data_IF_897253698330
#
_entry.id   IF_897253698330
#
_cell.length_a   1.000
_cell.length_b   1.000
_cell.length_c   1.000
_cell.angle_alpha   90.00
_cell.angle_beta   90.00
_cell.angle_gamma   90.00
#
_symmetry.space_group_name_H-M   'P 1'
#
loop_
_entity.id
_entity.type
_entity.pdbx_description
1 polymer ?
#
# COMPACT_ATOMS: atom_id res chain seq x y z
N UNK A 1 2.04 -29.72 16.60
CA UNK A 1 2.49 -28.81 16.05
C UNK A 1 3.88 -28.45 15.69
N UNK A 2 4.90 -28.67 14.87
CA UNK A 2 5.88 -28.28 15.19
C UNK A 2 5.90 -26.39 14.74
N UNK A 3 6.67 -25.82 14.87
CA UNK A 3 6.81 -25.16 14.79
C UNK A 3 7.55 -24.64 13.28
N UNK A 4 6.91 -24.50 12.69
CA UNK A 4 7.33 -24.00 11.01
C UNK A 4 8.63 -22.95 11.31
N UNK A 5 9.46 -23.15 10.98
CA UNK A 5 10.40 -21.62 10.91
C UNK A 5 9.82 -21.59 9.48
N UNK A 6 9.14 -19.99 9.24
CA UNK A 6 8.67 -19.47 7.95
C UNK A 6 10.39 -18.57 7.79
N UNK A 7 10.65 -19.03 6.33
CA UNK A 7 11.25 -17.78 5.29
C UNK A 7 10.81 -16.81 5.41
N UNK A 8 12.33 -15.75 5.61
CA UNK A 8 11.94 -14.23 5.06
C UNK A 8 11.19 -13.53 4.09
N UNK A 9 11.64 -13.97 3.01
CA UNK A 9 11.26 -14.26 1.75
C UNK A 9 9.45 -14.33 1.31
N UNK A 10 9.22 -15.64 2.15
CA UNK A 10 7.56 -16.08 2.40
C UNK A 10 6.68 -15.03 3.01
N UNK A 11 7.21 -14.44 4.29
CA UNK A 11 7.20 -13.42 4.82
C UNK A 11 6.72 -12.11 4.12
N UNK A 12 7.55 -11.45 3.39
CA UNK A 12 7.63 -10.64 2.44
C UNK A 12 6.71 -10.72 1.13
N UNK A 13 6.56 -11.97 0.95
CA UNK A 13 5.90 -12.15 -0.36
C UNK A 13 4.47 -12.27 0.47
N UNK A 14 4.01 -13.06 1.56
CA UNK A 14 2.49 -13.09 2.02
C UNK A 14 2.25 -11.19 2.39
N UNK A 15 3.12 -10.22 2.77
CA UNK A 15 2.54 -8.67 3.29
C UNK A 15 2.71 -8.16 1.66
N UNK A 16 3.64 -8.23 0.82
CA UNK A 16 2.72 -7.75 -0.45
C UNK A 16 1.85 -8.23 -1.29
N UNK A 17 1.61 -9.28 -0.77
CA UNK A 17 0.62 -10.14 -1.90
C UNK A 17 -0.77 -8.99 -0.48
N UNK A 18 -0.60 -9.24 0.70
CA UNK A 18 -1.59 -8.41 1.53
C UNK A 18 -2.10 -7.54 1.16
N UNK A 19 -1.06 -6.53 0.80
CA UNK A 19 -1.05 -5.34 0.40
C UNK A 19 -2.23 -4.76 -0.87
N UNK A 20 -2.11 -5.76 -1.51
CA UNK A 20 -2.81 -5.71 -2.95
C UNK A 20 -4.11 -6.43 -3.02
N UNK A 21 -4.51 -7.21 -1.65
CA UNK A 21 -5.92 -7.37 -1.72
C UNK A 21 -6.92 -6.91 -1.79
N UNK A 22 -7.11 -5.20 -1.29
CA UNK A 22 -8.18 -4.55 -0.89
C UNK A 22 -8.77 -4.67 -2.79
N UNK A 23 -7.65 -4.31 -3.34
CA UNK A 23 -7.86 -4.21 -5.30
C UNK A 23 -9.25 -5.32 -5.70
N UNK A 24 -8.86 -6.52 -5.40
CA UNK A 24 -9.71 -7.86 -5.55
C UNK A 24 -11.18 -7.81 -4.61
N UNK A 25 -11.08 -6.63 -4.08
CA UNK A 25 -12.86 -6.46 -2.98
C UNK A 25 -13.50 -6.04 -4.18
N UNK A 26 -14.63 -6.79 -4.12
CA UNK A 26 -16.19 -5.95 -4.95
C UNK A 26 -16.72 -4.87 -4.48
N UNK A 27 -16.76 -4.97 -2.71
CA UNK A 27 -16.86 -3.66 -2.28
C UNK A 27 -16.34 -2.42 -2.27
N UNK A 28 -14.86 -2.91 -2.35
CA UNK A 28 -14.52 -1.41 -2.46
C UNK A 28 -14.43 -0.99 -3.61
N UNK A 29 -15.00 -1.68 -4.74
CA UNK A 29 -15.52 -1.08 -6.04
C UNK A 29 -16.59 -0.40 -6.48
N UNK A 30 -17.45 -0.89 -5.16
CA UNK A 30 -18.75 -0.84 -5.26
C UNK A 30 -18.93 0.94 -4.43
N UNK A 31 -17.93 1.08 -4.20
CA UNK A 31 -17.72 2.66 -3.17
C UNK A 31 -17.25 3.80 -4.15
N UNK A 32 -17.08 3.46 -5.73
CA UNK A 32 -17.08 4.09 -6.44
C UNK A 32 -17.64 4.07 -7.69
N UNK A 33 -19.11 3.32 -7.26
CA UNK A 33 -20.01 3.28 -8.25
C UNK A 33 -20.24 2.07 -9.57
N UNK A 34 -18.90 1.22 -9.59
CA UNK A 34 -19.14 0.36 -10.26
C UNK A 34 -19.81 -0.90 -9.72
N UNK A 35 -20.79 -1.97 -10.11
CA UNK A 35 -21.27 -3.30 -10.24
C UNK A 35 -20.16 -4.20 -9.45
N UNK A 36 -19.01 -4.31 -10.09
CA UNK A 36 -18.15 -5.54 -9.37
C UNK A 36 -16.52 -4.57 -9.91
N UNK A 37 -15.32 -5.57 -9.71
CA UNK A 37 -13.63 -4.93 -9.94
C UNK A 37 -13.81 -4.80 -11.36
N UNK A 38 -13.49 -3.61 -12.19
CA UNK A 38 -13.27 -3.50 -13.47
C UNK A 38 -12.38 -4.69 -14.27
N UNK A 39 -12.46 -5.39 -15.30
CA UNK A 39 -11.75 -6.77 -15.81
C UNK A 39 -11.18 -6.06 -17.06
N UNK A 40 -11.03 -5.18 -16.95
CA UNK A 40 -9.94 -4.18 -18.26
C UNK A 40 -8.53 -4.05 -17.78
N UNK A 41 -8.12 -5.24 -18.67
CA UNK A 41 -6.71 -5.66 -18.16
C UNK A 41 -5.30 -4.53 -18.45
N UNK A 42 -4.09 -4.58 -17.87
CA UNK A 42 -3.47 -3.23 -17.87
C UNK A 42 -2.91 -2.76 -19.30
N UNK A 43 -3.31 -3.95 -21.01
CA UNK A 43 -2.81 -3.38 -21.92
C UNK A 43 -4.03 -2.37 -22.31
N UNK A 44 -5.46 -2.33 -22.09
CA UNK A 44 -6.24 -1.67 -22.25
C UNK A 44 -6.49 -0.34 -21.49
N UNK A 45 -6.03 -0.14 -19.92
CA UNK A 45 -5.04 0.99 -19.42
C UNK A 45 -4.19 1.65 -19.77
N UNK A 46 -3.29 0.86 -20.70
CA UNK A 46 -2.35 1.77 -21.63
C UNK A 46 -2.85 2.31 -22.69
N UNK A 47 -3.49 1.54 -23.75
CA UNK A 47 -4.26 2.09 -24.59
C UNK A 47 -4.97 3.11 -24.88
N UNK A 48 -5.81 2.75 -23.42
CA UNK A 48 -6.65 4.31 -23.45
C UNK A 48 -6.55 4.64 -22.46
N UNK A 49 -5.81 5.31 -21.70
CA UNK A 49 -5.69 5.70 -20.57
C UNK A 49 -6.99 6.73 -19.80
N UNK A 50 -6.91 7.57 -21.00
CA UNK A 50 -8.37 8.70 -20.46
C UNK A 50 -9.16 8.17 -20.29
N UNK A 51 -9.65 6.90 -20.98
CA UNK A 51 -11.33 5.98 -20.72
C UNK A 51 -11.18 5.31 -19.47
N UNK A 52 -10.00 4.79 -18.92
CA UNK A 52 -9.36 4.43 -17.76
C UNK A 52 -9.02 5.53 -16.98
N UNK A 53 -8.70 6.19 -16.77
CA UNK A 53 -8.45 7.22 -15.81
C UNK A 53 -9.03 7.32 -14.57
N UNK A 54 -9.86 7.31 -14.31
CA UNK A 54 -10.46 6.87 -12.66
C UNK A 54 -9.96 5.55 -12.07
N UNK A 55 -10.17 4.35 -12.81
CA UNK A 55 -9.64 3.46 -12.34
C UNK A 55 -8.24 2.87 -12.37
N UNK A 56 -7.49 3.76 -12.87
CA UNK A 56 -6.08 3.79 -13.08
C UNK A 56 -5.73 4.57 -11.28
N UNK A 57 -6.37 5.83 -11.32
CA UNK A 57 -6.63 6.66 -10.38
C UNK A 57 -6.79 5.61 -8.99
N UNK A 58 -7.78 5.22 -8.89
CA UNK A 58 -8.40 4.49 -7.81
C UNK A 58 -7.14 3.31 -7.45
N UNK A 59 -7.03 2.62 -8.44
CA UNK A 59 -5.78 1.67 -8.11
C UNK A 59 -4.43 1.79 -7.58
N UNK A 60 -4.00 3.36 -8.31
CA UNK A 60 -2.98 3.81 -7.70
C UNK A 60 -2.75 3.85 -6.05
N UNK A 61 -4.00 4.58 -5.66
CA UNK A 61 -4.16 5.29 -4.09
C UNK A 61 -4.58 3.92 -3.27
N UNK A 62 -5.50 3.25 -3.98
CA UNK A 62 -5.72 2.57 -3.05
C UNK A 62 -4.68 1.15 -2.37
N UNK A 63 -3.77 0.87 -3.86
CA UNK A 63 -2.41 0.02 -3.76
C UNK A 63 -1.73 0.96 -2.80
N UNK A 64 -1.15 2.09 -2.75
CA UNK A 64 -0.17 3.71 -1.97
C UNK A 64 -1.00 3.37 -0.66
N UNK A 65 -2.25 2.91 -0.29
CA UNK A 65 -2.72 2.96 1.20
C UNK A 65 -2.46 1.55 1.55
N UNK A 66 -2.60 0.46 1.00
CA UNK A 66 -2.69 -0.91 1.32
C UNK A 66 -1.27 -1.27 1.94
N UNK A 67 0.03 -0.55 0.72
CA UNK A 67 1.76 -0.82 1.62
C UNK A 67 1.70 0.17 3.25
N UNK A 68 1.05 1.42 2.68
CA UNK A 68 1.07 2.43 4.27
C UNK A 68 0.61 1.31 5.06
N UNK A 69 -0.37 0.31 5.25
CA UNK A 69 -0.96 -0.73 6.80
C UNK A 69 0.15 -1.15 6.72
N UNK A 70 1.00 -1.72 5.61
CA UNK A 70 1.28 -3.24 5.76
C UNK A 70 2.79 -2.68 6.66
N UNK A 71 3.40 -1.76 6.12
CA UNK A 71 4.54 -1.01 6.47
C UNK A 71 4.04 -0.54 8.12
N UNK A 72 2.89 0.26 8.60
CA UNK A 72 2.59 0.14 10.03
C UNK A 72 2.27 -0.99 10.58
N UNK A 73 2.33 -2.64 10.30
CA UNK A 73 2.34 -2.85 10.48
C UNK A 73 3.28 -4.20 11.18
N UNK A 74 4.38 -3.85 10.30
CA UNK A 74 5.71 -4.12 10.41
C UNK A 74 6.25 -3.18 11.49
N UNK A 75 6.21 -2.23 11.37
CA UNK A 75 6.38 -0.84 12.21
C UNK A 75 6.39 -1.37 14.02
N UNK A 76 4.73 -1.67 13.78
CA UNK A 76 4.03 -1.84 15.20
C UNK A 76 4.94 -3.23 15.61
N UNK A 77 5.25 -4.35 14.73
CA UNK A 77 6.02 -5.68 15.33
C UNK A 77 6.78 -6.01 16.62
N UNK A 78 6.93 -7.43 17.07
CA UNK A 78 8.21 -6.99 17.65
C UNK A 78 9.39 -7.20 17.31
N UNK A 79 9.74 -7.31 15.45
CA UNK A 79 10.96 -7.57 14.88
C UNK A 79 12.05 -6.42 15.74
N UNK A 80 13.14 -7.15 15.60
CA UNK A 80 14.40 -5.86 15.46
C UNK A 80 14.10 -4.58 14.82
N UNK A 81 15.25 -4.20 14.62
CA UNK A 81 14.79 -2.44 14.16
C UNK A 81 15.60 -2.59 12.77
N UNK A 82 16.44 -3.78 12.98
CA UNK A 82 17.37 -4.11 11.57
C UNK A 82 16.28 -5.03 10.61
N UNK A 83 15.94 -6.34 11.35
CA UNK A 83 14.52 -6.41 10.98
C UNK A 83 13.71 -6.06 9.84
N UNK A 84 12.73 -5.18 10.25
CA UNK A 84 11.89 -3.92 10.31
C UNK A 84 12.09 -3.17 8.93
N UNK A 85 13.05 -2.73 9.03
CA UNK A 85 13.94 -2.55 7.89
C UNK A 85 14.29 -3.20 7.03
N UNK A 86 14.41 -4.16 7.33
CA UNK A 86 14.64 -5.44 5.93
C UNK A 86 13.39 -6.20 5.50
N UNK A 87 12.21 -6.19 6.36
CA UNK A 87 10.86 -6.57 5.99
C UNK A 87 10.46 -5.83 5.41
N UNK A 88 10.67 -3.95 5.63
CA UNK A 88 9.70 -3.14 4.54
C UNK A 88 10.65 -2.78 3.75
N UNK A 89 11.85 -2.93 3.18
CA UNK A 89 12.54 -2.87 2.04
C UNK A 89 12.22 -3.96 1.02
N UNK A 90 11.75 -5.46 1.53
CA UNK A 90 11.83 -6.56 0.71
C UNK A 90 9.95 -5.93 0.71
N UNK A 91 9.25 -5.73 0.89
CA UNK A 91 7.62 -5.34 0.63
C UNK A 91 7.76 -4.61 0.09
N UNK A 92 8.55 -3.30 0.00
CA UNK A 92 8.33 -2.61 -1.52
C UNK A 92 9.01 -2.77 -2.58
N UNK A 93 9.92 -3.42 -2.48
CA UNK A 93 10.61 -3.75 -3.63
C UNK A 93 9.91 -5.21 -4.36
N UNK A 94 9.57 -6.03 -3.40
CA UNK A 94 8.50 -7.19 -3.85
C UNK A 94 7.11 -6.26 -4.67
N UNK A 95 6.67 -5.02 -3.97
CA UNK A 95 5.27 -4.64 -4.95
C UNK A 95 5.87 -3.78 -5.87
N UNK A 96 6.99 -3.24 -5.47
CA UNK A 96 7.86 -2.51 -7.42
C UNK A 96 7.65 -3.35 -8.39
N UNK A 97 8.49 -4.62 -8.13
CA UNK A 97 8.71 -5.37 -9.35
C UNK A 97 7.00 -5.73 -9.41
N UNK A 98 6.03 -6.14 -8.84
CA UNK A 98 4.92 -6.56 -9.43
C UNK A 98 4.58 -5.71 -10.27
N UNK A 99 4.54 -4.24 -9.91
CA UNK A 99 3.28 -3.35 -10.20
C UNK A 99 4.02 -2.31 -10.93
N UNK A 100 5.38 -3.00 -11.60
CA UNK A 100 5.97 -1.97 -12.41
C UNK A 100 5.86 -1.63 -13.90
N UNK A 101 4.48 -2.61 -14.50
CA UNK A 101 4.04 -2.40 -15.40
C UNK A 101 2.79 -1.50 -15.37
N UNK A 102 2.06 -0.61 -14.04
CA UNK A 102 0.98 0.40 -13.77
C UNK A 102 1.88 1.48 -13.82
N UNK A 103 3.00 1.56 -13.04
CA UNK A 103 3.68 2.96 -12.70
C UNK A 103 5.31 2.54 -12.16
N UNK A 104 6.10 3.87 -12.49
CA UNK A 104 7.71 4.31 -12.40
C UNK A 104 7.65 3.89 -11.01
N UNK A 105 8.58 3.52 -10.53
CA UNK A 105 9.65 3.07 -8.99
C UNK A 105 9.42 4.45 -8.67
N UNK A 106 10.14 5.97 -9.13
CA UNK A 106 9.71 7.20 -8.35
C UNK A 106 8.72 7.31 -8.23
N UNK A 107 7.50 7.51 -9.65
CA UNK A 107 6.25 8.08 -9.15
C UNK A 107 5.76 7.15 -8.23
N UNK A 108 5.51 5.50 -7.39
CA UNK A 108 5.07 5.17 -6.87
C UNK A 108 5.70 6.06 -5.18
N UNK A 109 7.13 6.07 -5.25
CA UNK A 109 7.80 6.28 -3.85
C UNK A 109 7.62 7.69 -3.46
N UNK A 110 7.40 9.04 -4.56
CA UNK A 110 7.21 9.80 -4.16
C UNK A 110 5.37 9.99 -3.58
N UNK A 111 4.51 9.16 -4.10
CA UNK A 111 3.15 8.98 -4.04
C UNK A 111 3.44 8.34 -2.45
N UNK A 112 3.79 7.43 -2.00
CA UNK A 112 4.05 6.58 -1.00
C UNK A 112 4.34 7.59 -0.04
N UNK A 113 5.67 8.43 0.27
CA UNK A 113 6.12 9.56 1.29
C UNK A 113 5.32 10.46 1.20
N UNK A 114 4.60 10.86 0.15
CA UNK A 114 3.46 12.17 0.59
C UNK A 114 2.18 11.28 0.65
N UNK A 115 1.88 10.46 0.72
CA UNK A 115 0.51 9.91 1.06
C UNK A 115 0.97 9.66 2.71
N UNK A 116 1.73 8.61 3.16
CA UNK A 116 2.58 8.30 4.09
C UNK A 116 2.58 9.66 5.43
N UNK A 117 3.37 10.99 5.06
CA UNK A 117 3.03 12.05 5.65
C UNK A 117 1.75 12.51 6.05
N UNK A 118 0.77 13.08 4.77
CA UNK A 118 -0.26 13.20 5.05
C UNK A 118 -1.11 12.08 5.86
N UNK A 119 -0.77 11.11 6.14
CA UNK A 119 -1.58 10.01 6.75
C UNK A 119 -1.30 10.77 8.51
N UNK A 120 0.23 10.95 8.75
CA UNK A 120 0.45 11.08 10.12
C UNK A 120 0.44 12.16 10.66
N UNK A 121 -0.40 13.39 9.38
CA UNK A 121 -0.94 14.93 9.89
C UNK A 121 -2.36 15.04 10.11
N UNK A 122 -3.03 13.92 9.54
CA UNK A 122 -4.78 14.14 8.97
C UNK A 122 -5.00 13.86 10.29
N UNK A 123 -6.16 14.32 10.81
CA UNK A 123 -7.17 13.77 11.40
C UNK A 123 -7.75 12.60 10.95
N UNK A 124 -7.96 11.42 12.21
CA UNK A 124 -8.07 9.94 11.40
C UNK A 124 -9.80 9.86 11.31
N UNK A 125 -10.70 10.79 11.40
CA UNK A 125 -11.52 10.87 10.87
C UNK A 125 -12.07 11.82 9.26
N UNK A 126 -10.63 12.25 8.77
CA UNK A 126 -10.66 13.19 7.54
C UNK A 126 -9.70 12.14 6.74
N UNK A 127 -8.81 10.95 6.93
CA UNK A 127 -8.19 10.45 5.83
C UNK A 127 -7.99 10.71 5.09
N UNK A 128 -9.94 10.75 4.61
CA UNK A 128 -9.92 10.77 2.52
C UNK A 128 -9.53 12.23 2.16
N UNK A 129 -9.13 13.54 2.99
CA UNK A 129 -8.83 14.97 2.63
C UNK A 129 -7.87 15.09 1.60
N UNK A 130 -6.38 14.20 1.94
CA UNK A 130 -5.63 14.63 1.18
C UNK A 130 -5.93 13.81 0.25
N UNK A 131 -6.31 12.53 -0.27
CA UNK A 131 -6.35 11.69 -1.27
C UNK A 131 -7.45 12.60 -2.29
N UNK A 132 -8.48 12.87 -1.83
CA UNK A 132 -9.60 13.83 -2.23
C UNK A 132 -9.17 15.18 -3.02
N UNK A 133 -8.57 15.66 -2.48
CA UNK A 133 -7.45 17.19 -3.13
C UNK A 133 -6.71 16.84 -4.46
N UNK A 134 -6.16 15.56 -4.17
CA UNK A 134 -5.31 15.36 -5.39
C UNK A 134 -5.98 15.30 -6.62
N UNK A 135 -6.86 13.92 -5.86
CA UNK A 135 -7.73 13.90 -7.70
C UNK A 135 -8.60 14.78 -8.36
N UNK A 136 -8.70 16.35 -7.63
CA UNK A 136 -8.74 17.09 -8.21
C UNK A 136 -8.59 17.86 -9.05
N UNK A 137 -6.93 17.67 -9.54
CA UNK A 137 -6.34 18.34 -10.54
C UNK A 137 -6.02 17.39 -11.53
N UNK A 138 -6.53 15.94 -10.92
CA UNK A 138 -6.21 14.96 -12.18
C UNK A 138 -7.72 14.28 -12.90
N UNK A 139 -8.41 14.33 -12.34
CA UNK A 139 -9.99 13.83 -13.11
C UNK A 139 -10.35 15.12 -13.42
N UNK A 140 -11.30 14.43 -14.30
CA UNK A 140 -12.66 15.28 -15.11
C UNK A 140 -13.47 15.45 -13.64
N UNK A 141 -14.45 16.05 -14.35
CA UNK A 141 -15.77 16.77 -13.34
C UNK A 141 -16.41 15.55 -12.71
N UNK A 142 -16.59 14.26 -13.50
CA UNK A 142 -17.19 13.15 -13.25
C UNK A 142 -16.89 12.51 -12.79
N UNK A 143 -15.62 11.97 -13.11
CA UNK A 143 -14.79 11.25 -12.08
C UNK A 143 -14.01 11.44 -10.74
N UNK A 144 -13.78 12.83 -11.23
CA UNK A 144 -13.93 12.90 -9.18
C UNK A 144 -15.03 13.09 -8.55
N UNK A 145 -16.16 13.38 -9.18
CA UNK A 145 -17.41 13.44 -8.05
C UNK A 145 -17.69 11.87 -7.40
N UNK A 146 -17.21 11.05 -8.52
CA UNK A 146 -17.56 9.31 -8.12
C UNK A 146 -16.02 8.88 -7.45
N UNK A 147 -14.94 9.66 -7.53
CA UNK A 147 -13.70 9.47 -6.79
C UNK A 147 -13.88 9.92 -5.39
N UNK A 148 -14.39 11.36 -5.16
CA UNK A 148 -14.76 12.27 -4.28
C UNK A 148 -15.66 11.16 -3.02
N UNK A 149 -17.07 11.08 -3.68
CA UNK A 149 -17.90 10.01 -3.12
C UNK A 149 -17.65 8.21 -2.86
N UNK A 150 -17.00 7.91 -3.38
CA UNK A 150 -16.45 6.81 -3.33
C UNK A 150 -15.34 6.42 -1.80
N UNK A 151 -14.47 7.78 -2.38
CA UNK A 151 -13.61 7.78 -1.14
C UNK A 151 -13.70 7.76 0.14
N UNK A 152 -14.44 8.74 0.20
CA UNK A 152 -15.46 9.10 1.77
C UNK A 152 -16.35 7.92 1.95
N UNK A 153 -16.96 7.22 1.30
CA UNK A 153 -17.69 6.28 1.85
C UNK A 153 -16.44 5.19 2.85
N UNK A 154 -15.36 4.95 1.41
CA UNK A 154 -14.28 3.90 1.99
C UNK A 154 -13.84 4.13 3.49
N UNK A 155 -13.10 5.42 3.43
CA UNK A 155 -12.83 6.33 4.99
C UNK A 155 -13.36 6.64 5.68
N UNK A 156 -14.50 6.85 5.69
CA UNK A 156 -15.65 7.59 6.28
C UNK A 156 -16.06 6.53 7.55
N UNK A 157 -16.17 5.35 7.49
CA UNK A 157 -16.25 4.32 8.41
C UNK A 157 -15.03 4.23 9.30
N UNK A 158 -15.54 4.59 10.90
CA UNK A 158 -14.92 4.23 12.09
C UNK A 158 -13.83 3.74 11.86
N UNK A 159 -12.95 3.93 11.28
CA UNK A 159 -11.65 3.11 10.99
C UNK A 159 -10.60 3.67 11.78
N UNK A 160 -10.47 2.93 13.11
CA UNK A 160 -9.07 3.59 14.52
C UNK A 160 -7.93 3.04 13.65
N UNK A 161 -7.27 3.86 13.14
CA UNK A 161 -5.79 4.09 12.81
C UNK A 161 -5.14 3.72 11.72
N UNK A 162 -6.13 3.01 10.77
CA UNK A 162 -5.33 2.44 9.32
C UNK A 162 -6.68 2.73 8.19
N UNK A 163 -5.54 2.82 6.76
CA UNK A 163 -6.81 2.82 5.87
C UNK A 163 -7.44 1.81 5.15
N UNK A 164 -6.91 0.53 4.73
CA UNK A 164 -7.85 -0.89 4.33
C UNK A 164 -7.64 -1.99 5.46
N UNK A 165 -6.41 -2.28 5.33
CA UNK A 165 -5.96 -2.95 6.10
C UNK A 165 -5.55 -3.06 7.94
N UNK A 166 -6.18 -4.02 8.55
CA UNK A 166 -5.85 -3.79 10.13
C UNK A 166 -4.37 -4.10 10.10
N UNK A 167 -3.41 -2.83 10.60
CA UNK A 167 -1.94 -3.17 11.01
C UNK A 167 -1.82 -3.70 11.81
N UNK A 168 -3.02 -3.76 12.85
CA UNK A 168 -3.05 -3.91 14.50
C UNK A 168 -2.69 -5.74 14.10
N UNK A 169 -3.47 -5.91 13.32
CA UNK A 169 -3.61 -7.57 12.84
C UNK A 169 -2.28 -7.91 12.10
N UNK A 170 -2.11 -7.34 11.02
CA UNK A 170 -0.29 -7.60 10.43
C UNK A 170 0.48 -7.39 11.42
N UNK A 171 0.48 -6.76 11.98
CA UNK A 171 1.68 -7.02 13.87
C UNK A 171 1.11 -8.32 14.44
N UNK A 172 0.30 -8.66 14.50
CA UNK A 172 -0.06 -9.72 14.99
C UNK A 172 0.04 -11.41 14.25
N UNK A 173 -0.04 -10.88 13.12
CA UNK A 173 0.43 -12.01 11.96
C UNK A 173 1.85 -12.02 11.76
N UNK A 174 2.50 -11.03 11.86
CA UNK A 174 4.37 -10.89 11.45
C UNK A 174 4.67 -11.24 13.13
N UNK A 175 4.34 -11.30 14.31
CA UNK A 175 4.76 -11.66 15.32
C UNK A 175 4.26 -13.21 15.61
N UNK A 176 3.41 -13.34 15.04
CA UNK A 176 2.82 -14.85 15.04
C UNK A 176 4.11 -16.02 14.37
N UNK A 177 4.53 -15.40 13.00
CA UNK A 177 5.74 -15.90 11.92
C UNK A 177 6.69 -15.38 12.24
N UNK A 178 7.31 -14.78 13.36
CA UNK A 178 8.37 -14.41 13.60
C UNK A 178 9.64 -15.81 14.55
N UNK A 179 9.51 -16.95 13.62
CA UNK A 179 10.65 -17.61 14.27
C UNK A 179 11.70 -18.01 12.67
N UNK A 180 11.98 -16.62 12.39
CA UNK A 180 12.48 -16.93 10.98
C UNK A 180 14.26 -18.03 10.91
N UNK A 181 14.38 -18.88 10.19
CA UNK A 181 15.29 -19.27 9.57
C UNK A 181 16.39 -18.02 8.85
N UNK A 182 17.35 -17.51 9.42
CA UNK A 182 17.99 -16.19 8.57
C UNK A 182 18.58 -16.87 7.06
N UNK A 183 17.69 -17.25 6.02
CA UNK A 183 18.05 -17.34 4.92
C UNK A 183 18.44 -15.83 4.31
N UNK A 184 19.58 -15.59 3.65
CA UNK A 184 19.74 -14.37 3.05
C UNK A 184 18.47 -13.88 2.27
N UNK A 185 17.47 -12.71 2.56
CA UNK A 185 16.51 -12.12 1.35
C UNK A 185 16.83 -11.65 0.44
N UNK A 186 15.97 -12.29 -0.39
CA UNK A 186 16.01 -12.22 -2.06
C UNK A 186 15.78 -10.78 -2.42
N UNK A 187 16.45 -9.71 -2.22
CA UNK A 187 16.00 -8.45 -2.32
C UNK A 187 17.01 -8.15 -3.40
N UNK A 188 16.91 -7.90 -4.94
CA UNK A 188 17.69 -7.06 -5.95
C UNK A 188 17.64 -5.72 -5.22
N UNK A 189 18.90 -5.49 -4.80
CA UNK A 189 19.06 -3.91 -4.32
C UNK A 189 19.74 -2.96 -5.29
N UNK A 190 19.31 -2.58 -6.27
CA UNK A 190 19.62 -1.52 -7.15
C UNK A 190 19.93 -0.55 -6.34
N UNK A 191 21.03 1.13 -6.49
CA UNK A 191 21.32 1.84 -5.54
C UNK A 191 20.11 2.56 -6.03
N UNK A 192 18.56 2.78 -6.69
CA UNK A 192 17.78 3.64 -5.92
C UNK A 192 17.20 3.15 -4.44
N UNK A 193 17.37 1.96 -3.96
CA UNK A 193 16.83 1.62 -2.95
C UNK A 193 17.67 1.91 -1.50
N UNK A 194 19.09 2.39 -1.95
CA UNK A 194 19.88 2.92 -0.70
C UNK A 194 18.80 4.32 -0.24
N UNK A 195 18.90 5.04 -1.36
CA UNK A 195 17.96 6.17 -1.06
C UNK A 195 16.64 5.92 -0.42
N UNK A 196 15.61 4.87 -1.05
CA UNK A 196 14.96 4.63 -0.22
C UNK A 196 14.92 3.93 1.13
N UNK A 197 15.64 3.33 1.27
CA UNK A 197 15.60 2.55 2.62
C UNK A 197 16.20 3.57 3.86
N UNK A 198 17.10 4.62 3.66
CA UNK A 198 17.16 6.07 4.86
C UNK A 198 15.80 6.68 4.50
N UNK A 199 15.16 6.23 3.42
CA UNK A 199 13.85 7.49 3.82
C UNK A 199 12.52 6.84 4.65
N UNK A 200 12.54 5.39 4.30
CA UNK A 200 11.66 4.43 4.94
C UNK A 200 11.90 4.35 6.26
N UNK A 201 13.07 4.34 6.77
CA UNK A 201 14.37 4.19 8.00
C UNK A 201 13.24 5.47 8.76
N UNK A 202 13.15 6.98 7.90
CA UNK A 202 13.72 7.71 8.81
C UNK A 202 12.15 8.01 8.75
N UNK A 203 11.48 8.32 7.99
CA UNK A 203 9.68 8.55 7.24
C UNK A 203 8.54 7.96 8.07
N UNK A 204 8.79 6.28 8.38
CA UNK A 204 8.38 5.30 8.32
C UNK A 204 8.74 4.80 10.23
N UNK A 205 9.71 4.12 9.86
CA UNK A 205 9.93 3.32 10.82
C UNK A 205 10.14 3.94 12.35
N UNK A 206 10.75 5.17 12.61
CA UNK A 206 11.18 6.48 12.45
C UNK A 206 10.04 7.22 13.65
N UNK A 207 9.16 7.06 12.81
CA UNK A 207 8.72 8.20 13.48
C UNK A 207 7.28 8.17 14.15
N UNK A 208 7.23 8.78 15.91
CA UNK A 208 6.89 8.64 16.75
C UNK A 208 5.29 8.05 16.82
#
# INVERSE_FOLDING_TARGET
MEEKNIDINDLVTYLSGTSLKPLLDDDLWRCYGYRKRPVSGAIFSKMFPKRHELENFITKEVLTMGVIDVLNGVKKSNLSPDDKLLVSLGVVDQFLATTKHLFTDDVFMDNLFTAYDSFLKSEKSKLYTPSILKAKTILNKEDFAKYMVGTIRLLSEEHIEDYLLKSNALRDTINRLSGFSETKLSIEMPEIYRKYGSLIQKNILSSS
#
